data_IF_614129451032
#
_entry.id   IF_614129451032
#
_cell.length_a   1.000
_cell.length_b   1.000
_cell.length_c   1.000
_cell.angle_alpha   90.00
_cell.angle_beta   90.00
_cell.angle_gamma   90.00
#
_symmetry.space_group_name_H-M   'P 1'
#
loop_
_entity.id
_entity.type
_entity.pdbx_description
1 polymer ?
#
# COMPACT_ATOMS: atom_id res chain seq x y z
N UNK A 1 27.79 -1.98 -0.92
CA UNK A 1 27.08 0.11 -0.72
C UNK A 1 27.02 0.82 -1.46
N UNK A 2 27.84 0.87 -2.47
CA UNK A 2 27.04 1.61 -3.67
C UNK A 2 25.69 1.28 -4.03
N UNK A 3 25.52 0.28 -4.28
CA UNK A 3 24.09 0.06 -5.05
C UNK A 3 23.12 0.34 -4.15
N UNK A 4 23.33 0.32 -2.71
CA UNK A 4 22.42 0.17 -1.94
C UNK A 4 21.76 1.88 -1.99
N UNK A 5 22.88 2.79 -1.92
CA UNK A 5 22.33 4.37 -2.63
C UNK A 5 21.51 4.58 -4.14
N UNK A 6 21.81 3.66 -4.64
CA UNK A 6 20.78 4.17 -6.11
C UNK A 6 19.53 3.06 -5.95
N UNK A 7 19.56 2.01 -5.14
CA UNK A 7 18.22 1.66 -5.15
C UNK A 7 17.27 2.18 -3.88
N UNK A 8 17.92 3.08 -2.87
CA UNK A 8 16.94 3.57 -2.18
C UNK A 8 16.54 4.84 -3.09
N UNK A 9 17.45 5.83 -3.53
CA UNK A 9 17.45 6.83 -4.66
C UNK A 9 16.09 6.61 -5.96
N UNK A 10 15.79 5.80 -5.80
CA UNK A 10 14.82 4.84 -7.22
C UNK A 10 13.89 4.54 -5.85
N UNK A 11 13.96 3.87 -5.10
CA UNK A 11 12.89 3.57 -4.49
C UNK A 11 12.09 5.43 -3.93
N UNK A 12 12.59 6.27 -3.42
CA UNK A 12 12.01 7.49 -2.55
C UNK A 12 11.50 8.20 -3.64
N UNK A 13 12.22 8.36 -5.37
CA UNK A 13 11.86 8.79 -6.56
C UNK A 13 10.18 8.11 -7.30
N UNK A 14 10.43 6.95 -7.19
CA UNK A 14 8.90 6.28 -7.21
C UNK A 14 8.06 6.57 -6.59
N UNK A 15 8.20 6.81 -5.08
CA UNK A 15 6.84 7.20 -4.06
C UNK A 15 6.71 8.19 -4.32
N UNK A 16 7.31 9.45 -4.44
CA UNK A 16 7.27 10.44 -4.75
C UNK A 16 6.81 10.89 -5.85
N UNK A 17 6.77 10.24 -7.22
CA UNK A 17 6.08 10.40 -8.23
C UNK A 17 4.50 9.39 -8.19
N UNK A 18 4.75 8.72 -7.20
CA UNK A 18 3.49 7.70 -7.09
C UNK A 18 2.36 8.44 -6.01
N UNK A 19 3.07 9.31 -5.00
CA UNK A 19 2.12 9.90 -4.30
C UNK A 19 1.43 10.49 -4.16
N UNK A 20 0.82 11.20 -5.63
CA UNK A 20 -0.53 12.11 -5.54
C UNK A 20 -2.09 11.13 -6.22
N UNK A 21 -1.49 10.06 -6.40
CA UNK A 21 -1.97 8.58 -6.92
C UNK A 21 -2.64 8.13 -5.57
N UNK A 22 -1.35 7.76 -4.67
CA UNK A 22 -1.38 7.08 -3.15
C UNK A 22 -2.28 8.09 -2.48
N UNK A 23 -1.88 9.07 -2.42
CA UNK A 23 -2.66 10.16 -1.14
C UNK A 23 -4.14 9.96 -1.68
N UNK A 24 -4.54 9.87 -2.96
CA UNK A 24 -6.24 10.01 -3.42
C UNK A 24 -6.72 8.51 -2.89
N UNK A 25 -6.11 7.51 -2.68
CA UNK A 25 -6.36 6.11 -1.99
C UNK A 25 -7.34 6.28 -0.72
N UNK A 26 -8.13 5.92 -0.72
CA UNK A 26 -8.29 6.10 0.89
C UNK A 26 -7.93 4.70 1.10
N UNK A 27 -6.48 5.13 1.78
CA UNK A 27 -6.49 4.07 3.32
C UNK A 27 -6.97 4.26 4.14
N UNK A 28 -7.92 2.88 4.11
CA UNK A 28 -8.87 3.36 4.92
C UNK A 28 -10.33 3.24 4.71
N UNK A 29 -11.01 3.26 3.54
CA UNK A 29 -12.23 3.27 2.94
C UNK A 29 -12.26 2.88 1.53
N UNK A 30 -11.34 2.03 1.33
CA UNK A 30 -11.93 1.40 0.31
C UNK A 30 -13.41 0.35 0.03
N UNK A 31 -14.18 0.52 -0.82
CA UNK A 31 -15.14 -0.24 -0.64
C UNK A 31 -14.60 -1.97 -0.46
N UNK A 32 -14.92 -2.39 0.77
CA UNK A 32 -15.06 -3.43 1.59
C UNK A 32 -14.17 -3.57 2.50
N UNK A 33 -13.79 -2.15 2.91
CA UNK A 33 -13.34 -2.14 4.10
C UNK A 33 -14.28 -1.86 5.45
N UNK A 34 -14.68 -2.28 6.68
CA UNK A 34 -15.32 -2.49 7.39
C UNK A 34 -15.53 -1.50 8.27
N UNK A 35 -15.67 -0.33 8.52
CA UNK A 35 -15.52 0.58 9.68
C UNK A 35 -16.92 0.32 10.54
N UNK A 36 -16.03 0.43 12.09
CA UNK A 36 -17.70 0.27 13.00
C UNK A 36 -17.36 1.07 14.10
N UNK A 37 -18.48 1.88 13.99
CA UNK A 37 -18.39 3.40 14.69
C UNK A 37 -19.08 3.44 15.48
N UNK A 38 -19.04 3.14 16.76
CA UNK A 38 -19.91 3.17 18.26
C UNK A 38 -19.37 4.71 19.33
N UNK A 39 -20.14 4.67 19.83
CA UNK A 39 -19.77 5.83 20.36
C UNK A 39 -18.46 6.34 21.63
N UNK A 40 -18.02 5.10 21.67
CA UNK A 40 -16.65 4.87 22.65
C UNK A 40 -15.27 4.03 21.54
N UNK A 41 -15.84 3.38 20.81
CA UNK A 41 -15.59 2.95 19.91
C UNK A 41 -15.58 2.22 18.37
N UNK A 42 -14.05 2.85 18.07
CA UNK A 42 -13.92 2.93 16.28
C UNK A 42 -13.05 1.55 15.96
N UNK A 43 -13.47 0.75 15.21
CA UNK A 43 -12.88 -0.76 14.95
C UNK A 43 -12.51 -0.71 13.61
N UNK A 44 -11.79 -0.77 12.78
CA UNK A 44 -11.19 -0.57 11.64
C UNK A 44 -10.56 -2.16 11.13
N UNK A 45 -11.22 -2.82 10.30
CA UNK A 45 -11.18 -3.76 9.54
C UNK A 45 -10.47 -3.83 7.88
N UNK A 46 -9.35 -3.43 7.52
CA UNK A 46 -9.36 -3.32 6.40
C UNK A 46 -8.77 -4.16 5.38
N UNK A 47 -9.53 -5.43 5.11
CA UNK A 47 -9.76 -6.44 4.31
C UNK A 47 -9.58 -6.00 2.93
N UNK A 48 -10.02 -5.23 1.88
CA UNK A 48 -10.16 -4.84 0.69
C UNK A 48 -8.71 -4.06 0.87
N UNK A 49 -8.09 -3.58 1.81
CA UNK A 49 -6.81 -3.44 1.94
C UNK A 49 -5.96 -3.76 1.83
N UNK A 50 -6.00 -4.79 2.99
CA UNK A 50 -5.09 -5.94 2.76
C UNK A 50 -4.94 -6.90 1.64
N UNK A 51 -6.55 -7.59 1.19
CA UNK A 51 -5.83 -7.84 -0.32
C UNK A 51 -5.49 -7.19 -1.39
N UNK A 52 -5.66 -5.94 -1.45
CA UNK A 52 -4.83 -5.55 -2.68
C UNK A 52 -3.48 -5.65 -2.46
N UNK A 53 -3.01 -5.13 -1.41
CA UNK A 53 -1.38 -5.45 -0.98
C UNK A 53 -0.88 -6.49 -1.33
N UNK A 54 -1.85 -7.67 -0.52
CA UNK A 54 -1.04 -9.37 -1.19
C UNK A 54 -1.11 -9.21 -2.56
N UNK A 55 -2.22 -9.34 -3.33
CA UNK A 55 -2.19 -9.26 -4.64
C UNK A 55 -0.93 -8.19 -5.17
N UNK A 56 -0.70 -7.46 -5.11
CA UNK A 56 0.73 -6.36 -5.17
C UNK A 56 2.03 -7.17 -5.39
N UNK A 57 1.86 -7.44 -4.20
CA UNK A 57 3.39 -8.14 -3.53
C UNK A 57 3.46 -9.39 -4.03
N UNK A 58 2.52 -10.03 -4.04
CA UNK A 58 2.06 -11.33 -4.88
C UNK A 58 2.81 -11.17 -6.62
N UNK A 59 2.32 -10.17 -7.36
CA UNK A 59 2.35 -9.73 -8.18
C UNK A 59 4.18 -9.52 -9.15
N UNK A 60 4.72 -8.70 -7.93
CA UNK A 60 5.72 -8.37 -7.92
C UNK A 60 6.88 -9.57 -7.86
N UNK A 61 6.71 -10.40 -6.78
CA UNK A 61 7.32 -11.48 -6.77
C UNK A 61 7.07 -12.06 -7.91
N UNK A 62 6.13 -12.94 -8.34
CA UNK A 62 6.10 -13.31 -9.66
C UNK A 62 6.97 -12.85 -10.74
N UNK A 63 6.89 -11.34 -11.19
CA UNK A 63 7.40 -10.69 -12.33
C UNK A 63 9.07 -10.76 -11.72
N UNK A 64 9.24 -10.94 -10.67
CA UNK A 64 10.96 -11.29 -9.92
C UNK A 64 11.57 -12.47 -10.28
N UNK A 65 10.49 -13.61 -10.53
CA UNK A 65 10.82 -15.18 -10.15
C UNK A 65 11.35 -15.38 -11.60
N UNK A 66 11.56 -14.39 -12.18
CA UNK A 66 12.48 -14.74 -13.69
C UNK A 66 14.05 -14.23 -13.84
#
# INVERSE_FOLDING_TARGET
MRNILIISGLILISLGLLWPWLSKIPFGHLPGDIIIEKENLRVYIPIATMLLISLLLSLIFWLLRK
#
